data_IF_958748008706
#
_entry.id   IF_958748008706
#
_cell.length_a   1.000
_cell.length_b   1.000
_cell.length_c   1.000
_cell.angle_alpha   90.00
_cell.angle_beta   90.00
_cell.angle_gamma   90.00
#
_symmetry.space_group_name_H-M   'P 1'
#
loop_
_entity.id
_entity.type
_entity.pdbx_description
1 polymer ?
#
# COMPACT_ATOMS: atom_id res chain seq x y z
N UNK A 1 6.71 0.92 -22.09
CA UNK A 1 4.89 0.28 -21.34
C UNK A 1 4.54 1.90 -20.73
N UNK A 2 3.20 2.10 -21.57
CA UNK A 2 2.58 3.21 -21.41
C UNK A 2 2.00 2.98 -19.82
N UNK A 3 2.14 3.35 -18.77
CA UNK A 3 1.14 3.31 -17.51
C UNK A 3 0.47 4.26 -17.60
N UNK A 4 -0.93 4.08 -18.41
CA UNK A 4 -2.06 5.17 -17.74
C UNK A 4 -2.12 5.48 -16.58
N UNK A 5 -2.07 6.17 -15.84
CA UNK A 5 -2.19 6.81 -14.38
C UNK A 5 -3.59 7.91 -14.82
N UNK A 6 -4.50 6.72 -14.47
CA UNK A 6 -5.66 7.39 -14.51
C UNK A 6 -5.73 8.35 -13.54
N UNK A 7 -6.76 9.51 -13.98
CA UNK A 7 -6.66 11.06 -13.30
C UNK A 7 -7.23 10.46 -11.68
N UNK A 8 -6.19 11.43 -10.42
CA UNK A 8 -5.84 11.21 -9.29
C UNK A 8 -7.38 10.85 -8.73
N UNK A 9 -7.88 10.04 -8.70
CA UNK A 9 -9.54 9.88 -7.94
C UNK A 9 -8.80 10.22 -6.25
N UNK A 10 -9.14 11.11 -5.40
CA UNK A 10 -9.42 11.47 -4.32
C UNK A 10 -9.97 10.25 -3.25
N UNK A 11 -9.21 9.85 -2.69
CA UNK A 11 -10.34 8.43 -2.12
C UNK A 11 -10.16 8.96 -0.70
N UNK A 12 -11.17 9.22 0.18
CA UNK A 12 -11.82 9.22 1.61
C UNK A 12 -11.18 7.86 2.08
N UNK A 13 -10.71 8.22 3.11
CA UNK A 13 -10.30 6.91 4.17
C UNK A 13 -11.50 5.84 4.15
N UNK A 14 -12.75 6.02 4.18
CA UNK A 14 -13.53 5.16 4.15
C UNK A 14 -13.90 4.35 2.78
N UNK A 15 -13.46 5.20 1.81
CA UNK A 15 -13.93 4.65 0.29
C UNK A 15 -12.45 3.79 0.06
N UNK A 16 -11.25 3.80 0.89
CA UNK A 16 -10.31 3.27 0.67
C UNK A 16 -10.47 1.95 1.67
N UNK A 17 -11.33 2.12 2.26
CA UNK A 17 -11.26 0.13 3.26
C UNK A 17 -12.23 -0.08 2.38
N UNK A 18 -13.46 0.35 1.92
CA UNK A 18 -14.16 -0.64 0.88
C UNK A 18 -13.61 -0.96 -0.22
N UNK A 19 -12.24 -0.30 -0.62
CA UNK A 19 -11.56 -1.06 -1.77
C UNK A 19 -10.55 -2.09 -1.69
N UNK A 20 -9.86 -1.58 -0.15
CA UNK A 20 -8.90 -2.44 0.24
C UNK A 20 -9.30 -3.85 0.02
N UNK A 21 -8.00 -4.55 -0.59
CA UNK A 21 -8.27 -6.25 -0.91
C UNK A 21 -7.07 -6.95 0.30
N UNK A 22 -8.64 -7.76 0.70
CA UNK A 22 -7.59 -8.12 1.91
C UNK A 22 -6.85 -9.33 1.38
N UNK A 23 -7.09 -9.83 -0.08
CA UNK A 23 -6.06 -11.12 -0.35
C UNK A 23 -5.08 -10.74 -0.71
N UNK A 24 -4.70 -9.42 -0.87
CA UNK A 24 -3.25 -8.94 -1.70
C UNK A 24 -2.00 -9.40 -1.57
N UNK A 25 -1.16 -10.00 -2.51
CA UNK A 25 -0.02 -9.81 -2.47
C UNK A 25 1.23 -9.07 -2.06
N UNK A 26 0.60 -7.68 -2.09
CA UNK A 26 1.22 -6.18 -1.99
C UNK A 26 0.46 -5.50 -0.96
N UNK A 27 1.04 -4.24 0.40
CA UNK A 27 -0.27 -3.50 0.51
C UNK A 27 0.22 -2.36 -0.07
N UNK A 28 -1.11 -1.57 0.00
CA UNK A 28 -1.48 -0.46 -0.07
C UNK A 28 -1.44 0.49 0.70
N UNK A 29 -1.26 1.93 0.58
CA UNK A 29 -1.41 2.97 1.13
C UNK A 29 -2.17 3.94 1.05
N UNK A 30 -2.76 4.84 1.31
CA UNK A 30 -3.15 6.02 1.41
C UNK A 30 -2.89 7.36 2.07
N UNK A 31 -1.93 7.89 0.61
CA UNK A 31 -1.41 9.40 1.10
C UNK A 31 -2.37 10.51 0.32
N UNK A 32 -2.37 11.05 1.34
CA UNK A 32 -3.70 12.53 0.58
C UNK A 32 -4.48 12.31 -0.04
N UNK A 33 -5.05 11.24 0.06
CA UNK A 33 -6.22 10.65 -0.96
C UNK A 33 -5.71 9.76 -1.71
N UNK A 34 -4.49 9.60 -2.27
CA UNK A 34 -3.93 9.03 -3.47
C UNK A 34 -3.26 7.21 -3.05
N UNK A 35 -3.61 6.38 -3.75
CA UNK A 35 -3.73 5.19 -3.39
C UNK A 35 -2.03 4.59 -3.89
N UNK A 36 -1.18 4.30 -2.86
CA UNK A 36 0.34 3.76 -3.25
C UNK A 36 -0.07 2.55 -3.12
N UNK A 37 0.97 1.91 -4.12
CA UNK A 37 1.18 0.10 -4.21
C UNK A 37 2.44 -0.07 -3.27
N UNK A 38 2.83 -0.47 -2.22
CA UNK A 38 4.06 -0.91 -1.55
C UNK A 38 4.45 -2.22 -1.49
N UNK A 39 5.68 -2.34 -2.58
CA UNK A 39 5.34 -3.94 -2.60
C UNK A 39 6.37 -4.36 -1.01
N UNK A 40 6.08 -5.57 -0.68
CA UNK A 40 6.55 -5.95 -0.03
C UNK A 40 7.75 -5.62 0.55
N UNK A 41 8.38 -5.07 1.85
CA UNK A 41 9.92 -4.99 1.84
C UNK A 41 10.79 -6.00 1.40
N UNK A 42 11.78 -6.03 0.21
CA UNK A 42 12.38 -7.08 0.49
C UNK A 42 13.98 -6.20 0.43
N UNK A 43 14.34 -7.51 1.73
CA UNK A 43 15.63 -7.39 2.09
C UNK A 43 15.78 -7.41 3.48
N UNK A 44 17.01 -7.42 3.87
CA UNK A 44 17.67 -7.27 5.57
C UNK A 44 17.20 -6.69 6.80
N UNK A 45 16.56 -5.12 6.21
CA UNK A 45 14.91 -4.39 6.78
C UNK A 45 14.14 -5.01 7.17
N UNK A 46 13.65 -6.11 6.99
CA UNK A 46 12.62 -6.60 7.17
C UNK A 46 12.94 -7.60 8.65
N UNK A 47 14.13 -7.55 8.96
CA UNK A 47 14.69 -8.38 9.83
C UNK A 47 14.59 -7.99 11.12
N UNK A 48 14.81 -7.08 11.15
CA UNK A 48 14.96 -5.42 12.57
C UNK A 48 13.21 -5.12 12.78
N UNK A 49 12.28 -5.16 12.00
CA UNK A 49 11.00 -5.09 12.69
C UNK A 49 10.50 -6.37 13.29
N UNK A 50 10.89 -7.73 12.97
CA UNK A 50 11.04 -9.03 13.81
C UNK A 50 11.09 -8.50 15.56
N UNK A 51 12.84 -7.93 15.55
CA UNK A 51 13.37 -8.12 16.87
C UNK A 51 12.62 -7.05 17.99
N UNK A 52 12.04 -6.16 17.68
CA UNK A 52 11.12 -5.15 18.59
C UNK A 52 9.80 -6.11 19.27
N UNK A 53 9.43 -7.25 18.87
CA UNK A 53 7.97 -8.07 19.03
C UNK A 53 8.57 -9.03 20.25
N UNK A 54 10.34 -8.55 20.84
CA UNK A 54 10.39 -9.40 22.32
C UNK A 54 9.87 -8.75 23.77
#
# INVERSE_FOLDING_TARGET
>A
MTQTQAEPKIYTFDEFIEWYPEQSEVRYELHDGVIVEMPKPTGEHSDLAGFLIE
#
